data_IF_827503866440
#
_entry.id   IF_827503866440
#
_cell.length_a   1.000
_cell.length_b   1.000
_cell.length_c   1.000
_cell.angle_alpha   90.00
_cell.angle_beta   90.00
_cell.angle_gamma   90.00
#
_symmetry.space_group_name_H-M   'P 1'
#
loop_
_entity.id
_entity.type
_entity.pdbx_description
1 polymer ?
#
# COMPACT_ATOMS: atom_id res chain seq x y z
N UNK A 1 15.63 13.05 60.19
CA UNK A 1 15.02 12.07 59.76
C UNK A 1 14.31 12.15 58.37
N UNK A 2 15.26 11.44 57.67
CA UNK A 2 14.91 11.75 55.96
C UNK A 2 13.27 11.10 55.74
N UNK A 3 12.69 11.68 55.34
CA UNK A 3 11.30 10.93 54.83
C UNK A 3 11.00 10.41 53.57
N UNK A 4 10.68 9.11 53.80
CA UNK A 4 11.06 8.56 52.43
C UNK A 4 9.63 8.30 51.49
N UNK A 5 9.85 9.42 50.47
CA UNK A 5 8.20 9.42 49.77
C UNK A 5 8.20 8.11 49.31
N UNK A 6 6.92 7.25 49.51
CA UNK A 6 6.62 6.57 48.57
C UNK A 6 6.52 6.84 46.97
N UNK A 7 6.80 5.53 46.57
CA UNK A 7 6.91 5.80 45.01
C UNK A 7 5.54 5.07 44.77
N UNK A 8 5.03 5.91 44.12
CA UNK A 8 3.19 5.62 43.67
C UNK A 8 3.96 5.12 41.95
N UNK A 9 3.92 3.21 42.33
CA UNK A 9 3.83 2.71 41.10
C UNK A 9 2.23 2.92 40.38
N UNK A 10 2.51 3.76 38.86
CA UNK A 10 1.00 3.83 38.41
C UNK A 10 1.41 2.77 37.38
N UNK A 11 1.29 1.84 37.85
CA UNK A 11 0.79 0.45 36.63
C UNK A 11 -0.41 0.59 36.31
N UNK A 12 -0.57 0.07 35.07
CA UNK A 12 -1.80 0.40 33.86
C UNK A 12 -2.49 -0.46 34.20
N UNK A 13 -4.24 -0.53 34.36
CA UNK A 13 -5.11 -1.73 35.12
C UNK A 13 -4.79 -2.55 33.43
N UNK A 14 -5.42 -3.79 33.59
CA UNK A 14 -6.05 -4.24 31.97
C UNK A 14 -6.35 -3.71 31.00
N UNK A 15 -8.00 -3.21 31.55
CA UNK A 15 -8.55 -2.13 30.75
C UNK A 15 -7.51 -1.23 30.19
N UNK A 16 -6.61 -0.97 30.85
CA UNK A 16 -5.77 0.48 30.47
C UNK A 16 -4.92 0.51 29.49
N UNK A 17 -4.04 -0.35 29.48
CA UNK A 17 -3.14 -1.77 28.72
C UNK A 17 -3.96 -2.11 27.72
N UNK A 18 -5.13 -2.58 27.68
CA UNK A 18 -5.94 -3.46 26.33
C UNK A 18 -6.09 -2.26 25.11
N UNK A 19 -6.84 -0.97 25.67
CA UNK A 19 -6.71 0.40 25.04
C UNK A 19 -5.91 0.83 24.19
N UNK A 20 -4.40 1.04 25.04
CA UNK A 20 -3.29 1.46 24.21
C UNK A 20 -2.85 0.46 23.54
N UNK A 21 -2.84 -1.06 23.76
CA UNK A 21 -2.24 -2.02 22.41
C UNK A 21 -3.42 -1.86 21.21
N UNK A 22 -4.59 -1.83 21.29
CA UNK A 22 -5.94 -1.10 20.51
C UNK A 22 -5.03 -0.48 19.60
N UNK A 23 -5.38 0.72 20.23
CA UNK A 23 -4.62 2.01 19.49
C UNK A 23 -3.62 1.80 18.75
N UNK A 24 -2.90 1.31 19.06
CA UNK A 24 -1.30 0.91 18.48
C UNK A 24 -1.30 0.29 17.42
N UNK A 25 -2.18 -1.12 17.48
CA UNK A 25 -2.58 -1.83 16.33
C UNK A 25 -3.52 -1.35 15.08
N UNK A 26 -4.44 -0.31 15.37
CA UNK A 26 -5.08 0.50 14.74
C UNK A 26 -3.61 1.75 14.11
N UNK A 27 -3.26 2.40 14.81
CA UNK A 27 -2.16 3.22 14.14
C UNK A 27 -1.39 2.14 13.19
N UNK A 28 -0.66 1.26 13.43
CA UNK A 28 0.44 0.21 12.83
C UNK A 28 -0.36 -0.12 11.61
N UNK A 29 -1.66 -0.19 11.57
CA UNK A 29 -2.65 -0.72 10.50
C UNK A 29 -2.67 0.28 9.29
N UNK A 30 -3.82 1.36 9.67
CA UNK A 30 -3.26 3.04 9.09
C UNK A 30 -2.05 3.01 8.10
N UNK A 31 -0.65 2.90 9.06
CA UNK A 31 0.59 3.11 8.78
C UNK A 31 0.49 1.81 7.22
N UNK A 32 0.74 0.37 7.71
CA UNK A 32 1.08 -0.26 6.81
C UNK A 32 -0.28 -0.22 5.49
N UNK A 33 -1.43 0.79 5.66
CA UNK A 33 -2.12 0.10 4.41
C UNK A 33 -1.73 1.68 3.60
N UNK A 34 -1.31 2.58 4.48
CA UNK A 34 -0.84 3.99 3.34
C UNK A 34 0.48 3.99 2.92
N UNK A 35 1.42 2.58 2.80
CA UNK A 35 2.68 2.29 2.49
C UNK A 35 2.78 1.09 1.28
N UNK A 36 1.15 0.44 1.53
CA UNK A 36 0.71 -0.12 0.76
C UNK A 36 0.14 0.12 -0.71
N UNK A 37 -0.62 1.08 -0.47
CA UNK A 37 -1.29 2.25 -1.44
C UNK A 37 -0.49 2.85 -2.13
N UNK A 38 0.75 3.62 -1.24
CA UNK A 38 1.98 3.84 -2.12
C UNK A 38 2.53 3.17 -2.77
N UNK A 39 3.23 1.78 -2.64
CA UNK A 39 4.03 0.73 -3.35
C UNK A 39 2.55 0.19 -4.62
N UNK A 40 1.55 0.27 -4.37
CA UNK A 40 0.32 0.00 -5.43
C UNK A 40 0.61 0.91 -6.71
N UNK A 41 0.59 1.93 -6.05
CA UNK A 41 0.71 2.96 -7.30
C UNK A 41 2.43 2.89 -8.09
N UNK A 42 3.41 3.07 -7.41
CA UNK A 42 4.43 2.77 -7.79
C UNK A 42 4.52 1.65 -8.88
N UNK A 43 3.98 0.14 -8.12
CA UNK A 43 4.34 -1.01 -8.67
C UNK A 43 3.23 -0.78 -10.32
N UNK A 44 2.22 -0.51 -9.99
CA UNK A 44 1.46 -0.29 -11.09
C UNK A 44 1.90 0.86 -12.47
N UNK A 45 2.43 1.66 -12.21
CA UNK A 45 3.61 2.43 -12.84
C UNK A 45 4.71 2.01 -13.72
N UNK A 46 5.05 1.04 -13.15
CA UNK A 46 6.37 0.37 -13.17
C UNK A 46 5.94 -0.73 -14.21
N UNK A 47 4.52 -1.44 -14.08
CA UNK A 47 4.11 -2.47 -14.90
C UNK A 47 3.54 -1.56 -15.99
N UNK A 48 2.85 -0.54 -16.55
CA UNK A 48 2.66 0.30 -17.21
C UNK A 48 3.75 0.43 -17.98
N UNK A 49 5.04 1.28 -17.81
CA UNK A 49 5.74 0.84 -18.52
C UNK A 49 6.26 -0.17 -18.90
N UNK A 50 6.36 -1.57 -18.23
CA UNK A 50 7.12 -2.58 -19.03
C UNK A 50 5.85 -2.53 -19.90
N UNK A 51 4.55 -2.92 -19.30
CA UNK A 51 3.84 -3.18 -20.29
C UNK A 51 3.30 -2.80 -21.72
N UNK A 52 3.75 -1.52 -22.19
CA UNK A 52 3.82 -0.66 -23.11
C UNK A 52 5.12 -0.77 -24.15
N UNK A 53 6.56 -1.60 -23.41
CA UNK A 53 7.54 -2.71 -24.36
C UNK A 53 7.03 -3.42 -24.68
N UNK A 54 6.54 -4.39 -24.06
CA UNK A 54 6.23 -5.68 -24.30
C UNK A 54 4.69 -6.32 -25.11
N UNK A 55 4.03 -5.17 -24.94
CA UNK A 55 2.69 -5.50 -25.72
C UNK A 55 1.80 -6.27 -24.98
N UNK A 56 2.44 -6.46 -23.72
CA UNK A 56 1.67 -7.65 -23.00
C UNK A 56 0.64 -6.88 -22.01
N UNK A 57 -0.39 -8.12 -21.88
CA UNK A 57 -1.63 -7.91 -21.06
C UNK A 57 -1.50 -8.09 -19.53
N UNK A 58 -1.84 -7.29 -18.66
CA UNK A 58 -2.27 -7.27 -17.51
C UNK A 58 -2.95 -9.05 -16.90
N UNK A 59 -1.75 -9.69 -16.26
CA UNK A 59 -2.49 -11.09 -15.86
C UNK A 59 -1.74 -11.69 -15.03
N UNK A 60 -1.97 -12.67 -14.27
CA UNK A 60 -0.94 -13.04 -12.92
C UNK A 60 0.07 -13.46 -13.51
N UNK A 61 0.07 -14.47 -14.71
CA UNK A 61 1.46 -14.87 -14.93
C UNK A 61 2.18 -14.00 -15.36
N UNK A 62 1.64 -13.06 -16.19
CA UNK A 62 2.82 -12.18 -16.77
C UNK A 62 3.35 -10.93 -15.39
N UNK A 63 2.43 -10.71 -14.56
CA UNK A 63 3.06 -9.77 -13.32
C UNK A 63 3.69 -10.98 -12.55
N UNK A 64 4.05 -11.72 -12.40
CA UNK A 64 4.64 -12.91 -11.40
C UNK A 64 5.89 -13.31 -12.16
N UNK A 65 5.75 -13.74 -13.46
CA UNK A 65 6.73 -14.50 -14.51
C UNK A 65 7.23 -13.82 -15.79
N UNK A 66 7.03 -12.45 -15.42
CA UNK A 66 8.22 -11.78 -16.66
C UNK A 66 9.14 -11.33 -15.94
N UNK A 67 10.23 -11.93 -17.35
CA UNK A 67 11.73 -11.72 -16.60
C UNK A 67 12.17 -9.97 -16.07
N UNK A 68 11.60 -9.06 -16.67
CA UNK A 68 11.71 -7.55 -16.31
C UNK A 68 11.35 -6.97 -15.07
N UNK A 69 9.81 -7.38 -15.11
CA UNK A 69 8.87 -7.53 -13.95
C UNK A 69 8.63 -7.89 -12.38
N UNK A 70 8.80 -8.97 -13.13
CA UNK A 70 9.21 -9.96 -11.93
C UNK A 70 8.28 -10.03 -10.43
N UNK A 71 7.09 -9.94 -10.31
CA UNK A 71 6.82 -9.41 -8.89
C UNK A 71 6.69 -10.43 -7.63
N UNK A 72 7.57 -10.88 -7.13
CA UNK A 72 7.17 -11.93 -6.24
C UNK A 72 7.56 -11.91 -5.06
N UNK A 73 6.66 -10.88 -4.27
CA UNK A 73 6.41 -10.78 -2.59
C UNK A 73 5.26 -10.89 -2.77
N UNK A 74 5.16 -11.42 -0.95
CA UNK A 74 4.16 -12.50 -0.18
C UNK A 74 2.68 -11.21 -0.66
N UNK A 75 2.65 -10.13 -0.62
CA UNK A 75 1.47 -9.26 -0.86
C UNK A 75 0.68 -9.82 -2.48
N UNK A 76 1.72 -10.34 -3.25
CA UNK A 76 1.41 -10.46 -4.81
C UNK A 76 -0.23 -10.82 -5.33
N UNK A 77 -0.81 -12.12 -4.61
CA UNK A 77 -2.54 -11.44 -4.94
C UNK A 77 -2.98 -10.46 -4.34
N UNK A 78 -2.67 -9.53 -3.61
CA UNK A 78 -3.54 -8.65 -3.00
C UNK A 78 -2.76 -7.46 -3.81
N UNK A 79 -1.61 -7.09 -4.57
CA UNK A 79 -0.99 -6.23 -5.02
C UNK A 79 -1.45 -6.47 -6.64
N UNK A 80 -1.67 -7.63 -7.17
CA UNK A 80 -2.01 -7.98 -8.39
C UNK A 80 -3.35 -7.06 -8.91
N UNK A 81 -4.57 -7.69 -8.32
CA UNK A 81 -5.60 -6.73 -7.32
C UNK A 81 -5.45 -5.52 -7.26
N UNK A 82 -4.98 -5.14 -6.86
CA UNK A 82 -4.69 -3.36 -6.48
C UNK A 82 -4.32 -2.89 -8.15
N UNK A 83 -2.86 -3.48 -8.43
CA UNK A 83 -2.92 -2.98 -9.60
C UNK A 83 -3.65 -2.97 -10.75
N UNK A 84 -4.59 -4.01 -11.05
CA UNK A 84 -5.56 -4.26 -11.84
C UNK A 84 -6.60 -3.17 -12.12
N UNK A 85 -7.41 -2.83 -10.60
CA UNK A 85 -8.07 -1.52 -10.19
C UNK A 85 -7.42 -0.28 -10.93
N UNK A 86 -6.04 -0.20 -10.60
CA UNK A 86 -5.32 1.33 -10.98
C UNK A 86 -5.76 1.41 -12.15
N UNK A 87 -4.94 0.17 -12.77
CA UNK A 87 -5.08 0.64 -14.40
C UNK A 87 -6.54 0.49 -15.00
N UNK A 88 -7.66 -0.45 -14.56
CA UNK A 88 -8.76 0.65 -14.96
C UNK A 88 -9.15 2.00 -14.64
N UNK A 89 -9.11 2.85 -13.63
CA UNK A 89 -9.54 3.97 -13.49
C UNK A 89 -8.54 4.57 -14.07
N UNK A 90 -6.97 4.17 -14.46
CA UNK A 90 -6.43 4.96 -16.19
C UNK A 90 -6.67 4.77 -16.94
N UNK A 91 -6.98 3.92 -17.71
CA UNK A 91 -7.55 3.45 -18.68
C UNK A 91 -9.03 4.20 -19.47
N UNK A 92 -9.44 4.40 -18.22
CA UNK A 92 -11.25 4.79 -18.09
C UNK A 92 -10.59 6.39 -18.77
N UNK A 93 -9.51 7.13 -17.94
CA UNK A 93 -9.21 8.56 -18.24
C UNK A 93 -9.31 8.81 -19.81
N UNK A 94 -9.22 9.93 -20.49
CA UNK A 94 -9.45 10.46 -21.73
C UNK A 94 -8.72 11.97 -21.66
N UNK A 95 -7.81 12.37 -22.22
CA UNK A 95 -7.20 13.86 -22.38
C UNK A 95 -8.23 14.15 -23.55
N UNK A 96 -8.92 15.54 -23.64
CA UNK A 96 -9.47 16.05 -24.61
C UNK A 96 -8.68 16.24 -26.18
N UNK A 97 -9.04 16.54 -26.85
CA UNK A 97 -8.06 16.56 -28.32
C UNK A 97 -7.76 18.36 -28.33
N UNK A 98 -6.67 18.44 -28.64
CA UNK A 98 -6.50 19.66 -28.52
C UNK A 98 -6.85 20.38 -29.70
N UNK A 99 -7.91 21.69 -29.98
CA UNK A 99 -8.43 21.77 -31.04
C UNK A 99 -7.38 22.25 -31.48
N UNK A 100 -6.90 22.15 -33.02
CA UNK A 100 -6.20 22.54 -34.09
C UNK A 100 -6.61 23.61 -34.00
N UNK A 101 -5.50 24.72 -34.18
CA UNK A 101 -5.93 26.23 -33.84
C UNK A 101 -6.27 26.16 -35.50
N UNK A 102 -7.67 26.66 -36.33
CA UNK A 102 -7.45 27.04 -37.41
C UNK A 102 -6.96 28.41 -38.33
#
# INVERSE_FOLDING_TARGET
>A
MSEIRPYIHMELSPEEQQIILERRAEEAHIAATEAFQIKALNVANLWMQWSEKEGSGLTLSTFQSSYEFNYLEADLPLMYEAVKKIMQVVHSLQVPREKSQC
#
